data_IF_706458272871
#
_entry.id   IF_706458272871
#
_cell.length_a   1.000
_cell.length_b   1.000
_cell.length_c   1.000
_cell.angle_alpha   90.00
_cell.angle_beta   90.00
_cell.angle_gamma   90.00
#
_symmetry.space_group_name_H-M   'P 1'
#
loop_
_entity.id
_entity.type
_entity.pdbx_description
1 polymer ?
#
# COMPACT_ATOMS: atom_id res chain seq x y z
N UNK A 1 1.61 26.83 -14.50
CA UNK A 1 0.32 27.14 -15.30
C UNK A 1 0.04 26.61 -12.86
N UNK A 2 -1.18 27.38 -13.05
CA UNK A 2 -1.98 27.68 -11.51
C UNK A 2 -2.22 26.38 -11.26
N UNK A 3 -1.92 25.86 -10.47
CA UNK A 3 -3.37 24.54 -9.80
C UNK A 3 -4.15 24.91 -9.32
N UNK A 4 -5.43 24.77 -9.83
CA UNK A 4 -6.67 24.89 -9.45
C UNK A 4 -6.51 24.05 -8.53
N UNK A 5 -6.82 24.74 -7.19
CA UNK A 5 -6.83 23.80 -5.67
C UNK A 5 -8.23 23.78 -5.70
N UNK A 6 -8.76 22.24 -5.13
CA UNK A 6 -9.66 21.60 -5.14
C UNK A 6 -10.23 22.16 -3.41
N UNK A 7 -9.11 22.62 -2.75
CA UNK A 7 -9.69 23.52 -1.51
C UNK A 7 -9.10 24.23 -1.29
N UNK A 8 -9.27 25.90 -1.39
CA UNK A 8 -8.54 26.75 -1.04
C UNK A 8 -8.19 27.05 0.59
N UNK A 9 -6.99 26.26 0.90
CA UNK A 9 -5.89 26.47 2.00
C UNK A 9 -4.82 26.93 1.26
N UNK A 10 -3.99 28.26 1.57
CA UNK A 10 -3.10 28.25 0.76
C UNK A 10 -1.95 27.60 1.54
N UNK A 11 -1.56 26.75 0.86
CA UNK A 11 -0.55 25.59 0.85
C UNK A 11 0.52 26.38 0.90
N UNK A 12 1.70 26.09 2.24
CA UNK A 12 3.00 27.05 2.29
C UNK A 12 3.92 26.41 1.33
N UNK A 13 3.87 27.50 0.28
CA UNK A 13 4.57 27.18 -1.21
C UNK A 13 5.60 26.11 -0.35
N UNK A 14 5.29 24.94 -0.67
CA UNK A 14 6.17 23.77 -0.46
C UNK A 14 7.80 23.75 -1.15
N UNK A 15 8.57 24.19 -0.78
CA UNK A 15 9.87 23.78 -1.68
C UNK A 15 10.35 22.83 -1.68
N UNK A 16 9.97 22.31 -3.42
CA UNK A 16 10.19 21.53 -4.24
C UNK A 16 11.64 21.24 -4.16
N UNK A 17 12.83 21.31 -3.11
CA UNK A 17 14.34 21.50 -2.53
C UNK A 17 14.14 20.37 -1.04
N UNK A 18 13.02 20.75 -0.38
CA UNK A 18 13.03 19.57 1.11
C UNK A 18 13.12 18.11 0.90
N UNK A 19 13.91 17.64 1.78
CA UNK A 19 13.81 16.13 1.59
C UNK A 19 12.93 15.60 2.13
N UNK A 20 12.21 14.23 2.25
CA UNK A 20 11.52 13.31 2.40
C UNK A 20 11.10 13.60 3.84
N UNK A 21 11.41 13.42 4.45
CA UNK A 21 11.68 13.63 6.08
C UNK A 21 11.38 15.12 6.63
N UNK A 22 11.45 16.16 6.16
CA UNK A 22 11.02 17.26 6.25
C UNK A 22 9.69 17.56 5.61
N UNK A 23 9.49 17.25 4.68
CA UNK A 23 7.92 17.41 4.05
C UNK A 23 6.99 16.38 4.43
N UNK A 24 7.43 15.26 5.46
CA UNK A 24 6.52 14.08 6.34
C UNK A 24 6.16 15.07 7.41
N UNK A 25 6.95 15.61 7.80
CA UNK A 25 6.92 16.56 9.42
C UNK A 25 6.14 17.96 8.88
N UNK A 26 6.76 18.65 8.04
CA UNK A 26 6.37 20.37 7.79
C UNK A 26 5.58 20.42 6.89
N UNK A 27 4.65 19.70 6.31
CA UNK A 27 3.58 19.67 5.25
C UNK A 27 2.56 19.41 6.16
N UNK A 28 2.15 20.43 6.68
CA UNK A 28 0.87 20.99 7.51
C UNK A 28 -0.45 21.79 7.39
N UNK A 29 -1.51 21.91 7.42
CA UNK A 29 -2.55 22.80 7.21
C UNK A 29 -2.00 23.98 8.55
N UNK A 30 -2.69 25.19 7.80
CA UNK A 30 -2.46 26.65 8.01
C UNK A 30 -3.14 26.36 9.46
N UNK A 31 -2.43 26.91 10.42
CA UNK A 31 -2.97 27.28 11.71
C UNK A 31 -4.16 28.01 12.32
N UNK A 32 -4.67 27.68 12.64
CA UNK A 32 -6.11 28.37 13.67
C UNK A 32 -5.78 29.94 14.24
N UNK A 33 -6.94 30.26 14.68
CA UNK A 33 -6.78 31.46 15.49
C UNK A 33 -5.71 31.48 17.14
N UNK A 34 -5.63 30.09 17.31
CA UNK A 34 -5.11 29.63 18.43
C UNK A 34 -3.89 29.66 18.57
N UNK A 35 -3.36 29.41 17.36
CA UNK A 35 -2.21 29.17 16.63
C UNK A 35 -1.27 28.10 16.76
N UNK A 36 -1.97 27.03 17.49
CA UNK A 36 -0.86 25.60 17.21
C UNK A 36 0.14 25.34 16.45
N UNK A 37 0.83 24.46 17.61
CA UNK A 37 2.09 24.45 16.58
C UNK A 37 1.84 22.79 15.63
N UNK A 38 0.56 21.70 16.54
CA UNK A 38 0.38 20.36 16.08
C UNK A 38 -1.03 21.05 15.20
N UNK A 39 -1.23 20.37 13.70
CA UNK A 39 -2.42 20.35 13.55
C UNK A 39 -3.30 19.36 14.11
N UNK A 40 -4.39 20.82 15.11
CA UNK A 40 -5.74 20.19 15.73
C UNK A 40 -6.40 18.58 14.93
N UNK A 41 -7.12 18.38 15.70
CA UNK A 41 -8.22 17.26 15.22
C UNK A 41 -9.62 18.08 15.06
N UNK A 42 -9.85 17.98 13.83
CA UNK A 42 -11.44 18.41 12.90
C UNK A 42 -12.19 17.12 12.99
N UNK A 43 -13.02 16.96 14.22
CA UNK A 43 -14.22 16.04 14.87
C UNK A 43 -15.56 16.56 14.62
N UNK A 44 -15.68 16.64 13.19
CA UNK A 44 -17.01 17.35 12.75
C UNK A 44 -17.68 16.82 11.74
N UNK A 45 -19.19 16.72 11.07
CA UNK A 45 -19.46 15.85 10.04
C UNK A 45 -20.09 17.38 8.92
N UNK A 46 -20.09 18.26 9.81
CA UNK A 46 -20.33 19.42 8.52
C UNK A 46 -20.30 21.07 9.25
N UNK A 47 -20.29 22.22 8.31
CA UNK A 47 -19.10 23.43 8.43
C UNK A 47 -20.28 24.34 8.18
N UNK A 48 -19.98 25.74 8.93
CA UNK A 48 -20.93 26.40 8.56
C UNK A 48 -20.51 27.52 7.18
N UNK A 49 -21.44 28.22 7.37
CA UNK A 49 -21.54 29.25 6.14
C UNK A 49 -21.99 30.80 6.56
N UNK A 50 -21.54 31.75 6.69
CA UNK A 50 -21.89 32.98 6.55
C UNK A 50 -23.58 33.54 5.91
N UNK A 51 -23.13 32.83 4.74
CA UNK A 51 -25.05 33.77 3.88
C UNK A 51 -25.48 31.98 3.09
N UNK A 52 -26.26 32.24 2.60
CA UNK A 52 -27.23 31.29 1.50
C UNK A 52 -26.45 31.21 0.47
N UNK A 53 -25.73 32.88 -0.08
CA UNK A 53 -24.98 32.58 -1.39
C UNK A 53 -23.85 31.85 -1.15
N UNK A 54 -23.08 32.31 -0.10
CA UNK A 54 -21.48 31.42 0.13
C UNK A 54 -21.84 29.85 -0.04
N UNK A 55 -23.27 29.84 0.93
CA UNK A 55 -23.12 28.32 0.83
C UNK A 55 -23.66 27.52 -0.81
N UNK A 56 -24.32 28.68 -1.86
CA UNK A 56 -24.28 27.98 -3.17
C UNK A 56 -23.09 27.67 -3.82
N UNK A 57 -22.44 29.13 -3.77
CA UNK A 57 -21.29 29.27 -4.31
C UNK A 57 -20.15 27.85 -4.45
N UNK A 58 -20.26 27.63 -2.60
CA UNK A 58 -19.73 26.26 -1.83
C UNK A 58 -20.06 24.64 -2.85
N UNK A 59 -20.81 24.81 -2.68
CA UNK A 59 -21.87 24.03 -3.41
C UNK A 59 -21.81 23.60 -4.87
N UNK A 60 -21.58 24.92 -5.46
CA UNK A 60 -21.51 24.78 -7.03
C UNK A 60 -20.23 24.26 -7.30
N UNK A 61 -19.20 24.41 -5.96
CA UNK A 61 -17.66 24.46 -6.41
C UNK A 61 -17.14 25.95 -7.32
N UNK A 62 -17.32 27.21 -6.98
CA UNK A 62 -16.85 28.28 -7.11
C UNK A 62 -16.00 28.83 -6.67
N UNK A 63 -16.10 28.27 -4.84
CA UNK A 63 -15.33 28.34 -4.15
C UNK A 63 -15.04 27.25 -3.42
N UNK A 64 -13.61 27.39 -2.65
CA UNK A 64 -13.37 25.94 -2.05
C UNK A 64 -13.37 26.41 -0.63
N UNK A 65 -14.48 25.56 -0.13
CA UNK A 65 -15.04 25.45 1.12
C UNK A 65 -14.96 24.01 1.75
N UNK A 66 -14.75 23.39 3.11
CA UNK A 66 -15.52 22.53 3.58
C UNK A 66 -16.91 22.76 3.63
N UNK A 67 -17.41 21.22 3.24
CA UNK A 67 -18.80 21.92 3.04
C UNK A 67 -19.32 20.25 4.24
N UNK A 68 -18.85 19.04 4.09
CA UNK A 68 -19.30 17.79 4.70
C UNK A 68 -18.77 17.06 4.65
N UNK A 69 -17.91 16.50 5.92
CA UNK A 69 -16.71 15.61 6.19
C UNK A 69 -16.07 14.21 5.33
N UNK A 70 -17.46 13.65 4.92
CA UNK A 70 -17.70 12.78 3.83
C UNK A 70 -17.05 13.36 2.82
N UNK A 71 -17.19 14.24 2.12
CA UNK A 71 -16.26 15.20 0.73
C UNK A 71 -15.22 15.63 1.03
N UNK A 72 -14.69 16.12 2.25
CA UNK A 72 -13.08 16.92 2.42
C UNK A 72 -13.58 17.39 4.03
N UNK A 73 -12.26 16.96 4.85
CA UNK A 73 -12.43 17.79 6.26
C UNK A 73 -10.81 17.85 6.54
N UNK A 74 -10.45 18.87 7.14
CA UNK A 74 -9.01 19.62 7.28
C UNK A 74 -7.68 17.89 7.88
N UNK A 75 -8.20 17.45 8.34
CA UNK A 75 -7.79 16.27 8.61
C UNK A 75 -7.41 15.00 7.76
N UNK A 76 -8.38 14.81 6.69
CA UNK A 76 -7.60 13.83 5.53
C UNK A 76 -7.54 14.76 4.67
N UNK A 77 -7.43 16.09 4.57
CA UNK A 77 -6.63 16.87 3.32
C UNK A 77 -5.01 16.54 3.31
N UNK A 78 -4.80 16.84 4.78
CA UNK A 78 -3.13 17.00 5.64
C UNK A 78 -2.90 15.50 5.36
N UNK A 79 -3.43 14.67 5.33
CA UNK A 79 -2.98 12.86 5.44
C UNK A 79 -3.23 12.83 3.49
N UNK A 80 -3.84 13.29 2.67
CA UNK A 80 -3.61 13.08 1.65
C UNK A 80 -2.70 13.86 0.43
N UNK A 81 -2.38 15.00 1.12
CA UNK A 81 -1.33 16.40 0.89
C UNK A 81 -0.01 15.59 1.56
N UNK A 82 0.16 14.89 2.37
CA UNK A 82 1.46 14.52 3.07
C UNK A 82 1.94 13.12 1.80
N UNK A 83 0.47 12.54 1.51
CA UNK A 83 0.75 11.21 0.61
C UNK A 83 1.42 11.83 -0.43
N UNK A 84 0.61 13.13 -1.34
CA UNK A 84 1.05 13.31 -2.57
C UNK A 84 2.30 13.71 -2.16
N UNK A 85 2.97 14.64 -1.99
CA UNK A 85 4.56 15.33 -1.56
C UNK A 85 5.26 14.07 -1.51
N UNK A 86 5.09 12.79 -0.68
CA UNK A 86 6.04 11.51 -0.53
C UNK A 86 6.16 11.08 -2.09
N UNK A 87 4.70 11.14 -2.67
CA UNK A 87 4.65 9.98 -3.61
C UNK A 87 5.47 10.93 -4.98
N UNK A 88 5.38 11.88 -4.95
CA UNK A 88 5.24 12.79 -5.66
C UNK A 88 3.94 12.94 -6.89
N UNK A 89 2.90 12.82 -6.13
CA UNK A 89 1.57 12.68 -6.98
C UNK A 89 0.58 14.26 -7.30
N UNK A 90 0.25 14.66 -8.23
CA UNK A 90 -0.23 15.24 -8.54
C UNK A 90 -1.77 15.67 -7.44
N UNK A 91 -2.26 14.82 -7.04
CA UNK A 91 -3.57 14.63 -6.16
C UNK A 91 -3.81 13.17 -5.85
N UNK A 92 -5.00 13.11 -4.82
CA UNK A 92 -4.95 11.84 -4.22
C UNK A 92 -6.65 12.32 -3.43
N UNK A 93 -7.13 10.83 -3.12
CA UNK A 93 -7.99 10.67 -2.12
C UNK A 93 -7.89 9.88 -0.93
N UNK A 94 -8.56 9.99 0.00
CA UNK A 94 -8.56 9.06 1.22
C UNK A 94 -9.95 8.27 1.15
N UNK A 95 -9.45 7.43 1.74
CA UNK A 95 -10.44 6.25 1.96
C UNK A 95 -10.79 5.21 3.78
N UNK A 96 -11.91 4.87 3.88
CA UNK A 96 -11.79 3.86 5.17
C UNK A 96 -11.11 2.65 5.38
N UNK A 97 -10.33 2.16 4.13
CA UNK A 97 -9.24 1.27 4.32
C UNK A 97 -8.60 1.04 3.12
N UNK A 98 -7.75 0.37 2.91
CA UNK A 98 -7.10 -0.23 1.28
C UNK A 98 -7.53 -0.54 0.77
N UNK A 99 -8.54 -1.80 0.99
CA UNK A 99 -9.56 -2.27 0.03
C UNK A 99 -10.83 -1.14 -0.48
N UNK A 100 -11.47 -0.27 0.48
CA UNK A 100 -12.21 1.15 -0.03
C UNK A 100 -11.37 1.29 -1.07
N UNK A 101 -10.05 1.82 -0.77
CA UNK A 101 -9.02 2.61 -2.14
C UNK A 101 -8.89 1.61 -3.21
N UNK A 102 -9.00 0.46 -3.41
CA UNK A 102 -8.93 -0.47 -4.43
C UNK A 102 -10.18 -0.68 -4.92
N UNK A 103 -10.92 -1.13 -4.23
CA UNK A 103 -12.35 -1.16 -4.78
C UNK A 103 -12.86 0.45 -5.41
N UNK A 104 -12.74 1.55 -5.05
CA UNK A 104 -13.64 2.82 -5.11
C UNK A 104 -12.58 3.10 -6.82
N UNK A 105 -10.75 2.80 -6.73
CA UNK A 105 -10.26 3.19 -8.05
C UNK A 105 -10.89 2.57 -9.33
N UNK A 106 -11.11 1.11 -9.02
CA UNK A 106 -11.86 0.53 -10.23
C UNK A 106 -12.89 0.30 -10.75
N UNK A 107 -14.05 0.41 -9.68
CA UNK A 107 -15.48 1.32 -9.60
C UNK A 107 -15.32 2.48 -10.35
N UNK A 108 -14.88 3.42 -9.94
CA UNK A 108 -14.64 4.92 -10.55
C UNK A 108 -14.04 4.78 -12.30
N UNK A 109 -13.23 3.87 -11.95
CA UNK A 109 -12.66 4.25 -13.87
C UNK A 109 -13.07 3.08 -14.67
N UNK A 110 -13.52 2.21 -14.49
CA UNK A 110 -14.15 1.21 -15.29
C UNK A 110 -15.54 1.14 -15.48
N UNK A 111 -15.90 0.74 -16.76
CA UNK A 111 -17.06 0.64 -17.53
C UNK A 111 -17.96 -1.33 -17.50
N UNK A 112 -18.97 -1.17 -18.08
CA UNK A 112 -19.62 -2.67 -18.30
C UNK A 112 -18.52 -3.43 -19.42
N UNK A 113 -18.00 -4.39 -19.89
CA UNK A 113 -17.22 -4.68 -20.50
C UNK A 113 -15.65 -4.07 -20.84
N UNK A 114 -15.30 -3.64 -19.50
CA UNK A 114 -14.07 -3.44 -19.61
C UNK A 114 -13.27 -4.52 -19.21
N UNK A 115 -11.70 -4.66 -19.62
CA UNK A 115 -11.15 -5.64 -18.82
C UNK A 115 -9.68 -5.26 -18.04
N UNK A 116 -9.35 -5.54 -17.02
CA UNK A 116 -8.28 -6.12 -16.08
C UNK A 116 -7.13 -6.24 -16.50
N UNK A 117 -5.98 -5.86 -16.79
CA UNK A 117 -4.30 -6.76 -16.75
C UNK A 117 -4.47 -6.50 -15.48
N UNK A 118 -3.45 -8.07 -14.66
CA UNK A 118 -3.24 -8.39 -13.10
C UNK A 118 -2.07 -9.32 -13.18
N UNK A 119 -1.10 -8.94 -12.34
CA UNK A 119 -0.06 -10.10 -12.09
C UNK A 119 -1.39 -11.18 -10.99
N UNK A 120 -1.17 -12.94 -11.00
CA UNK A 120 -2.04 -13.68 -10.02
C UNK A 120 -1.24 -13.10 -8.69
N UNK A 121 0.12 -13.20 -8.36
CA UNK A 121 0.69 -12.70 -7.06
C UNK A 121 0.44 -11.22 -6.44
N UNK A 122 -0.83 -11.06 -6.30
CA UNK A 122 -2.01 -10.08 -5.35
C UNK A 122 -2.25 -10.07 -4.00
N UNK A 123 -2.44 -9.39 -3.15
CA UNK A 123 -3.82 -9.39 -1.98
C UNK A 123 -4.70 -10.54 -2.63
N UNK A 124 -5.38 -11.02 -1.38
CA UNK A 124 -6.52 -12.47 -1.61
C UNK A 124 -7.84 -11.39 -1.82
N UNK A 125 -8.06 -10.68 -1.39
CA UNK A 125 -8.82 -9.51 -1.08
C UNK A 125 -9.15 -8.98 -2.35
N UNK A 126 -8.28 -8.36 -3.06
CA UNK A 126 -8.06 -8.30 -4.70
C UNK A 126 -8.34 -8.50 -5.46
N UNK A 127 -8.02 -9.85 -5.22
CA UNK A 127 -8.26 -11.00 -6.21
C UNK A 127 -10.12 -11.91 -6.16
N UNK A 128 -10.59 -11.37 -5.03
CA UNK A 128 -11.63 -11.69 -5.06
C UNK A 128 -12.24 -10.66 -5.59
N UNK A 129 -12.12 -9.46 -5.46
CA UNK A 129 -12.81 -8.28 -6.13
C UNK A 129 -12.53 -8.70 -7.65
N UNK A 130 -11.76 -8.54 -8.26
CA UNK A 130 -11.37 -8.93 -9.48
C UNK A 130 -11.88 -10.06 -10.26
N UNK A 131 -12.20 -11.34 -9.14
CA UNK A 131 -12.72 -12.58 -9.45
C UNK A 131 -14.40 -12.49 -9.65
N UNK A 132 -14.94 -12.46 -8.31
CA UNK A 132 -16.54 -12.15 -7.58
C UNK A 132 -16.91 -11.17 -7.73
N UNK A 133 -16.61 -9.80 -7.37
CA UNK A 133 -17.22 -8.40 -7.39
C UNK A 133 -17.27 -8.10 -8.91
N UNK A 134 -16.67 -7.76 -9.49
CA UNK A 134 -16.30 -7.10 -10.79
C UNK A 134 -17.16 -7.84 -11.49
N UNK A 135 -16.91 -9.05 -11.97
CA UNK A 135 -17.70 -9.79 -12.80
C UNK A 135 -19.37 -9.88 -13.21
N UNK A 136 -19.81 -9.23 -11.68
CA UNK A 136 -20.61 -9.19 -11.43
C UNK A 136 -21.91 -7.47 -12.57
N UNK A 137 -20.57 -6.99 -12.94
CA UNK A 137 -20.87 -5.47 -13.63
C UNK A 137 -20.16 -6.13 -15.11
N UNK A 138 -19.78 -7.14 -15.14
CA UNK A 138 -19.39 -7.66 -16.78
C UNK A 138 -18.01 -6.80 -17.11
N UNK A 139 -16.88 -6.97 -16.09
CA UNK A 139 -15.67 -6.22 -16.02
C UNK A 139 -14.99 -7.66 -15.89
N UNK A 140 -14.27 -7.70 -16.52
CA UNK A 140 -13.53 -9.21 -16.53
C UNK A 140 -11.74 -9.03 -16.41
N UNK A 141 -11.05 -9.73 -15.97
CA UNK A 141 -9.75 -9.84 -15.37
C UNK A 141 -9.02 -11.00 -16.30
N UNK A 142 -7.39 -10.38 -16.80
CA UNK A 142 -6.82 -11.08 -17.41
C UNK A 142 -5.12 -11.29 -16.74
N UNK A 143 -5.06 -12.82 -16.68
CA UNK A 143 -4.21 -12.60 -15.58
C UNK A 143 -2.50 -13.12 -16.24
N UNK A 144 -1.81 -12.27 -15.50
CA UNK A 144 -0.58 -12.18 -16.28
C UNK A 144 0.53 -13.22 -15.63
N UNK A 145 1.84 -13.41 -15.93
CA UNK A 145 3.40 -14.44 -14.74
C UNK A 145 4.29 -13.05 -15.05
N UNK A 146 4.41 -12.98 -13.72
CA UNK A 146 5.76 -11.56 -13.60
C UNK A 146 6.95 -12.69 -14.05
N UNK A 147 7.08 -13.90 -14.33
CA UNK A 147 7.93 -14.61 -14.82
C UNK A 147 8.24 -14.86 -15.97
N UNK A 148 7.24 -14.18 -17.15
CA UNK A 148 7.01 -14.42 -18.55
C UNK A 148 6.31 -13.22 -18.69
N UNK A 149 7.07 -11.92 -19.04
CA UNK A 149 6.75 -10.71 -19.12
C UNK A 149 6.96 -11.01 -20.88
N UNK A 150 7.37 -11.34 -21.57
CA UNK A 150 6.98 -11.75 -22.61
C UNK A 150 5.25 -11.93 -23.65
N UNK A 151 4.91 -12.53 -22.68
CA UNK A 151 3.27 -13.03 -23.24
C UNK A 151 2.81 -12.29 -22.74
N UNK A 152 2.55 -10.66 -22.20
CA UNK A 152 1.84 -9.91 -21.67
C UNK A 152 1.12 -9.36 -23.13
N UNK A 153 1.96 -8.92 -24.13
CA UNK A 153 1.63 -7.84 -25.13
C UNK A 153 0.68 -9.37 -25.69
N UNK A 154 0.39 -10.29 -25.88
CA UNK A 154 -0.77 -11.03 -26.03
C UNK A 154 -2.28 -11.30 -25.90
N UNK A 155 -2.26 -10.84 -24.24
CA UNK A 155 -3.50 -10.92 -23.09
C UNK A 155 -4.15 -9.48 -23.52
N UNK A 156 -3.49 -8.48 -24.08
CA UNK A 156 -3.99 -7.18 -24.45
C UNK A 156 -5.33 -7.31 -25.13
N UNK A 157 -6.20 -6.40 -24.88
CA UNK A 157 -7.57 -6.78 -25.99
C UNK A 157 -7.77 -5.51 -25.83
N UNK A 158 -8.72 -5.06 -27.23
CA UNK A 158 -9.02 -3.94 -27.36
C UNK A 158 -10.11 -3.21 -26.33
N UNK A 159 -10.82 -3.77 -25.27
CA UNK A 159 -11.39 -3.19 -23.86
C UNK A 159 -10.44 -3.60 -22.98
N UNK A 160 -9.56 -3.82 -22.86
CA UNK A 160 -8.54 -3.56 -22.03
C UNK A 160 -7.95 -1.93 -21.54
N UNK A 161 -8.39 -1.54 -20.12
CA UNK A 161 -8.51 -0.52 -19.51
C UNK A 161 -7.01 -0.13 -18.93
N UNK A 162 -6.79 -0.88 -17.96
CA UNK A 162 -5.81 -0.75 -16.93
C UNK A 162 -4.93 -2.01 -16.88
N UNK A 163 -3.36 -1.79 -15.94
CA UNK A 163 -2.62 -3.10 -15.54
C UNK A 163 -3.00 -2.41 -14.37
N UNK A 164 -2.73 -3.51 -13.53
CA UNK A 164 -3.12 -3.36 -12.09
C UNK A 164 -1.74 -4.16 -11.31
N UNK A 165 -0.88 -3.97 -10.55
CA UNK A 165 0.30 -4.42 -9.92
C UNK A 165 0.57 -4.35 -8.64
N UNK A 166 1.12 -4.99 -7.96
CA UNK A 166 1.79 -4.71 -6.41
C UNK A 166 3.43 -5.28 -6.61
N UNK A 167 3.99 -4.45 -5.89
CA UNK A 167 5.21 -4.02 -5.95
C UNK A 167 6.00 -3.36 -4.43
N UNK A 168 6.39 -4.95 -3.24
CA UNK A 168 6.39 -6.22 -3.36
C UNK A 168 5.60 -7.05 -3.30
N UNK A 169 5.18 -8.37 -3.79
CA UNK A 169 3.86 -9.03 -3.20
C UNK A 169 3.81 -9.33 -2.65
N UNK A 170 2.70 -9.53 -2.08
CA UNK A 170 2.48 -10.42 -0.98
C UNK A 170 1.66 -11.46 -1.17
N UNK A 171 2.40 -13.28 -0.36
CA UNK A 171 3.26 -13.06 0.38
C UNK A 171 4.78 -13.24 0.08
N UNK A 172 4.92 -13.25 -1.30
CA UNK A 172 6.31 -13.78 -1.76
C UNK A 172 7.70 -12.96 -1.94
N UNK A 173 7.28 -11.30 -1.49
CA UNK A 173 8.00 -10.26 -2.15
C UNK A 173 8.55 -10.22 -3.53
N UNK A 174 8.14 -10.70 -4.36
CA UNK A 174 8.71 -10.93 -5.38
C UNK A 174 8.46 -9.19 -5.97
N UNK A 175 9.42 -9.13 -6.78
CA UNK A 175 9.36 -7.16 -7.63
C UNK A 175 8.65 -7.49 -8.77
N UNK A 176 7.81 -6.69 -9.18
CA UNK A 176 7.93 -6.21 -10.47
C UNK A 176 8.26 -5.03 -11.02
N UNK A 177 9.30 -4.96 -12.04
CA UNK A 177 9.89 -3.74 -12.43
C UNK A 177 9.35 -2.92 -13.47
N UNK A 178 9.38 -1.87 -12.48
CA UNK A 178 7.89 -0.20 -13.16
C UNK A 178 8.48 0.18 -14.10
N UNK A 179 9.53 0.34 -14.49
CA UNK A 179 10.19 0.73 -15.45
C UNK A 179 9.49 0.28 -17.14
N UNK A 180 9.78 -0.99 -16.96
CA UNK A 180 9.16 -2.18 -17.82
C UNK A 180 7.86 -1.84 -17.85
N UNK A 181 6.88 -2.11 -17.16
CA UNK A 181 5.68 -2.08 -17.21
C UNK A 181 4.58 -0.65 -17.38
N UNK A 182 5.91 0.43 -16.80
CA UNK A 182 5.60 1.89 -17.23
C UNK A 182 5.61 2.32 -18.99
N UNK A 183 6.44 1.34 -19.38
CA UNK A 183 6.70 1.75 -20.59
C UNK A 183 5.63 0.53 -21.59
N UNK A 184 5.23 -0.72 -20.64
CA UNK A 184 4.24 -1.56 -21.36
C UNK A 184 3.23 -0.96 -21.24
N UNK A 185 2.08 0.19 -20.39
CA UNK A 185 1.35 0.56 -20.69
C UNK A 185 0.85 1.87 -21.25
N UNK A 186 2.11 2.61 -21.39
CA UNK A 186 1.83 3.70 -22.55
C UNK A 186 1.86 3.18 -24.16
N UNK A 187 2.59 2.30 -24.06
CA UNK A 187 2.42 1.54 -25.43
C UNK A 187 1.38 1.12 -25.96
N UNK A 188 0.47 0.66 -24.92
CA UNK A 188 -0.66 -0.04 -25.05
C UNK A 188 -2.08 1.28 -25.01
N UNK A 189 -1.52 2.27 -24.57
CA UNK A 189 -2.46 2.66 -23.42
C UNK A 189 -3.23 2.49 -22.64
N UNK A 190 -2.80 2.26 -21.71
CA UNK A 190 -3.48 1.50 -20.25
C UNK A 190 -3.04 2.57 -19.23
N UNK A 191 -3.79 2.57 -18.27
CA UNK A 191 -3.87 3.08 -17.20
C UNK A 191 -2.92 2.11 -16.10
N UNK A 192 -1.71 2.69 -15.56
CA UNK A 192 -0.81 2.10 -14.31
C UNK A 192 -1.04 2.15 -12.66
N UNK A 193 -1.67 1.49 -12.43
CA UNK A 193 -1.91 1.31 -11.36
C UNK A 193 -1.33 0.16 -10.53
N UNK A 194 -0.40 0.97 -9.03
CA UNK A 194 0.63 0.08 -8.40
C UNK A 194 0.01 0.30 -6.84
N UNK A 195 0.21 -0.89 -6.63
CA UNK A 195 -0.11 -0.69 -4.62
C UNK A 195 1.42 -1.43 -4.18
N UNK A 196 1.52 0.16 -3.89
CA UNK A 196 3.02 0.53 -2.89
C UNK A 196 2.94 -0.15 -1.45
N UNK A 197 1.86 -1.08 -0.74
CA UNK A 197 1.90 -1.11 0.42
C UNK A 197 2.88 -1.32 1.60
N UNK A 198 4.28 -2.43 0.81
CA UNK A 198 4.68 -2.61 0.91
C UNK A 198 6.32 -1.77 1.39
N UNK A 199 6.23 -1.24 0.45
CA UNK A 199 7.67 -0.27 0.15
C UNK A 199 7.13 1.20 1.01
N UNK A 200 5.70 1.33 0.88
CA UNK A 200 5.69 3.06 1.57
C UNK A 200 5.95 4.36 0.24
N UNK A 201 5.79 5.11 0.20
CA UNK A 201 6.44 6.05 -0.72
C UNK A 201 7.87 6.42 -0.09
N UNK A 202 7.86 6.02 1.37
CA UNK A 202 9.79 5.89 1.88
C UNK A 202 11.02 5.10 0.75
N UNK A 203 10.22 4.27 0.45
CA UNK A 203 11.03 3.21 0.27
C UNK A 203 11.23 2.67 -1.75
N UNK A 204 10.05 3.45 -2.20
CA UNK A 204 9.56 3.23 -3.29
C UNK A 204 8.69 4.31 -3.49
N UNK A 205 8.96 5.15 -4.83
CA UNK A 205 7.82 6.04 -5.75
C UNK A 205 7.55 5.64 -7.20
N UNK A 206 6.38 4.97 -6.97
CA UNK A 206 5.98 4.18 -8.30
C UNK A 206 5.50 5.63 -9.18
N UNK A 207 5.39 6.16 -8.72
CA UNK A 207 5.15 8.05 -9.71
C UNK A 207 6.57 8.09 -10.74
N UNK A 208 7.45 8.26 -10.16
CA UNK A 208 8.93 8.26 -10.33
C UNK A 208 8.85 7.32 -11.47
N UNK A 209 8.64 6.63 -11.69
CA UNK A 209 8.69 5.48 -12.75
C UNK A 209 7.36 5.19 -13.55
N UNK A 210 6.64 6.43 -13.44
CA UNK A 210 5.62 6.58 -14.57
C UNK A 210 4.20 5.71 -14.31
N UNK A 211 3.82 5.71 -13.35
CA UNK A 211 2.52 4.71 -12.95
C UNK A 211 1.86 5.88 -12.69
N UNK A 212 0.45 5.96 -13.29
CA UNK A 212 -0.53 6.71 -13.32
C UNK A 212 -1.27 7.12 -11.89
N UNK A 213 -1.46 6.00 -11.64
CA UNK A 213 -1.93 5.42 -9.91
C UNK A 213 -1.05 5.03 -8.96
N UNK A 214 -0.91 5.52 -7.56
CA UNK A 214 -0.64 4.19 -6.63
C UNK A 214 -1.53 4.42 -5.39
N UNK A 215 -2.14 2.78 -5.12
CA UNK A 215 -2.93 3.03 -4.01
C UNK A 215 -1.62 2.48 -2.40
N UNK A 216 -2.19 2.59 -1.78
CA UNK A 216 -2.03 2.28 -0.39
C UNK A 216 -2.78 2.09 0.65
N UNK A 217 -2.63 0.94 1.24
CA UNK A 217 -3.33 0.27 2.71
C UNK A 217 -2.62 0.97 3.94
N UNK A 218 -3.36 2.24 4.30
CA UNK A 218 -2.34 2.95 4.97
C UNK A 218 -2.35 2.40 6.96
N UNK A 219 -3.60 1.53 6.97
CA UNK A 219 -3.46 0.38 8.14
C UNK A 219 -1.90 0.01 8.12
N UNK A 220 -1.16 -0.06 7.28
CA UNK A 220 0.24 -1.32 7.70
C UNK A 220 1.34 0.40 7.91
N UNK A 221 2.30 -0.14 7.33
CA UNK A 221 3.68 0.61 7.44
C UNK A 221 3.27 1.98 7.74
N UNK A 222 2.72 2.69 7.19
CA UNK A 222 2.11 4.02 7.24
C UNK A 222 1.53 4.22 8.65
N UNK A 223 0.81 3.36 8.85
CA UNK A 223 0.00 3.36 10.50
C UNK A 223 1.53 2.91 11.40
N UNK A 224 2.07 1.88 11.25
CA UNK A 224 3.29 1.37 11.95
C UNK A 224 3.05 0.94 13.01
N UNK A 225 1.54 0.84 13.66
CA UNK A 225 1.30 0.60 15.26
C UNK A 225 -0.09 0.05 15.72
N UNK A 226 -0.41 -0.71 14.56
CA UNK A 226 -1.69 -1.30 14.14
C UNK A 226 -3.12 -0.54 15.34
N UNK A 227 -2.90 0.81 15.05
CA UNK A 227 -4.19 1.54 15.68
C UNK A 227 -5.70 1.24 14.67
N UNK A 228 -5.40 1.99 13.47
CA UNK A 228 -6.23 2.70 12.47
C UNK A 228 -6.41 1.71 11.59
N UNK A 229 -7.48 1.57 10.53
CA UNK A 229 -7.97 1.42 9.70
C UNK A 229 -7.62 3.02 8.69
N UNK A 230 -6.87 2.68 6.85
CA UNK A 230 -7.49 3.73 6.16
C UNK A 230 -6.01 3.18 5.21
N UNK A 231 -7.17 4.12 3.54
CA UNK A 231 -6.82 3.71 2.59
C UNK A 231 -6.21 4.94 1.38
N UNK A 232 -5.12 5.13 0.73
CA UNK A 232 -5.34 6.04 -0.02
C UNK A 232 -4.79 5.69 -1.40
N UNK A 233 -5.60 6.72 -2.31
CA UNK A 233 -5.14 6.57 -3.85
C UNK A 233 -4.38 8.20 -4.13
N UNK A 234 -3.35 8.23 -4.86
CA UNK A 234 -2.75 9.10 -5.66
C UNK A 234 -2.43 9.18 -6.72
N UNK A 235 -2.31 10.12 -7.33
CA UNK A 235 -1.85 10.17 -9.08
C UNK A 235 -2.00 11.15 -9.57
N UNK A 236 -2.45 10.86 -10.71
CA UNK A 236 -2.75 12.07 -11.98
C UNK A 236 -4.12 12.29 -11.64
N UNK A 237 -4.41 14.27 -11.51
CA UNK A 237 -5.07 14.89 -11.46
C UNK A 237 -6.52 14.57 -11.57
N UNK A 238 -6.30 14.20 -13.16
CA UNK A 238 -7.98 13.85 -14.12
C UNK A 238 -8.18 12.30 -13.48
N UNK A 239 -7.81 11.00 -13.15
CA UNK A 239 -7.74 9.76 -12.35
C UNK A 239 -8.76 10.00 -11.55
N UNK A 240 -7.92 11.08 -10.45
CA UNK A 240 -8.57 11.23 -9.46
C UNK A 240 -9.88 12.12 -8.74
N UNK A 241 -9.47 12.68 -10.13
CA UNK A 241 -11.08 13.53 -10.08
C UNK A 241 -12.34 12.70 -10.24
N UNK A 242 -12.09 11.54 -11.39
CA UNK A 242 -13.06 10.48 -11.65
C UNK A 242 -13.41 9.86 -10.30
N UNK A 243 -12.65 9.34 -9.13
CA UNK A 243 -12.52 8.27 -8.14
C UNK A 243 -12.88 9.56 -7.20
N UNK A 244 -13.06 11.19 -7.00
CA UNK A 244 -13.52 11.48 -6.21
C UNK A 244 -14.80 11.62 -5.97
N UNK A 245 -14.90 12.24 -7.57
CA UNK A 245 -17.06 12.08 -8.40
C UNK A 245 -17.36 10.76 -7.44
N UNK A 246 -17.26 9.50 -7.76
CA UNK A 246 -17.30 8.49 -7.35
C UNK A 246 -17.99 8.40 -6.17
N UNK A 247 -16.42 8.27 -5.25
CA UNK A 247 -16.29 8.23 -3.84
C UNK A 247 -16.95 8.81 -2.90
N UNK A 248 -17.23 10.71 -3.06
CA UNK A 248 -18.38 11.35 -2.62
C UNK A 248 -19.59 10.91 -2.59
N UNK A 249 -19.94 10.18 -3.66
CA UNK A 249 -21.93 10.01 -3.70
C UNK A 249 -21.99 8.22 -2.92
N UNK A 250 -20.45 7.39 -2.57
CA UNK A 250 -21.00 6.17 -2.64
C UNK A 250 -20.35 5.76 -1.47
N UNK A 251 -19.19 7.00 -0.64
CA UNK A 251 -19.62 7.09 0.96
C UNK A 251 -18.26 6.25 1.58
N UNK A 252 -17.20 5.66 0.83
CA UNK A 252 -15.68 4.93 1.17
C UNK A 252 -15.03 6.13 2.62
N UNK A 253 -15.30 7.07 2.78
CA UNK A 253 -14.11 8.18 3.24
C UNK A 253 -13.78 7.84 4.12
N UNK A 254 -12.72 8.51 4.57
CA UNK A 254 -11.96 7.97 6.00
C UNK A 254 -12.58 8.85 6.78
N UNK A 255 -12.20 8.41 8.12
CA UNK A 255 -12.62 9.38 9.66
C UNK A 255 -11.56 10.27 9.60
N UNK A 256 -12.02 11.51 10.12
CA UNK A 256 -11.16 12.55 10.47
C UNK A 256 -10.22 12.25 11.55
N UNK A 257 -10.45 11.04 12.73
CA UNK A 257 -9.36 10.80 13.45
C UNK A 257 -8.40 10.02 12.67
N UNK A 258 -8.99 8.81 12.21
CA UNK A 258 -7.92 7.47 11.68
C UNK A 258 -7.03 8.86 10.57
N UNK A 259 -7.53 9.95 9.89
CA UNK A 259 -6.42 10.89 9.01
C UNK A 259 -5.55 11.12 9.89
N UNK A 260 -5.73 11.81 11.11
CA UNK A 260 -5.35 12.82 12.19
C UNK A 260 -4.25 11.61 12.60
N UNK A 261 -4.62 10.57 13.14
CA UNK A 261 -3.34 9.58 13.64
C UNK A 261 -2.56 9.19 12.27
N UNK A 262 -2.87 8.70 11.03
CA UNK A 262 -1.88 8.50 9.97
C UNK A 262 -1.18 9.68 9.56
N UNK A 263 -1.74 10.54 9.79
CA UNK A 263 -0.96 12.15 9.61
C UNK A 263 -0.05 12.06 10.40
N UNK A 264 -0.10 12.14 11.97
CA UNK A 264 1.26 11.81 12.17
C UNK A 264 1.96 10.89 12.31
N UNK A 265 1.57 9.44 11.87
CA UNK A 265 2.42 8.72 12.34
C UNK A 265 3.58 8.65 10.68
N UNK A 266 3.16 8.87 9.39
CA UNK A 266 4.03 9.70 8.44
C UNK A 266 5.24 10.77 8.77
N UNK A 267 4.80 11.27 10.40
CA UNK A 267 5.95 11.96 10.72
C UNK A 267 7.43 11.44 11.07
N UNK A 268 7.22 9.82 11.22
CA UNK A 268 8.62 8.92 11.61
C UNK A 268 8.51 7.81 10.96
N UNK A 269 7.55 8.54 9.62
CA UNK A 269 7.62 6.84 8.78
C UNK A 269 9.49 6.75 8.32
N UNK A 270 9.77 7.78 8.24
CA UNK A 270 11.41 7.15 7.77
C UNK A 270 12.23 6.74 8.81
N UNK A 271 12.42 7.35 9.85
CA UNK A 271 13.05 6.32 11.10
C UNK A 271 12.56 5.01 11.21
N UNK A 272 10.92 4.22 11.24
CA UNK A 272 10.25 3.76 11.40
C UNK A 272 10.92 2.24 10.12
N UNK A 273 10.54 2.96 8.84
CA UNK A 273 11.28 2.08 8.05
C UNK A 273 13.15 1.74 7.57
N UNK A 274 13.86 2.51 8.11
CA UNK A 274 15.04 2.16 8.04
C UNK A 274 15.57 1.47 9.17
N UNK A 275 14.69 1.03 10.68
CA UNK A 275 14.73 0.30 11.38
C UNK A 275 14.08 -1.27 11.30
N UNK A 276 12.66 -1.11 10.69
CA UNK A 276 12.20 -2.54 9.90
C UNK A 276 13.16 -3.00 9.09
N UNK A 277 13.75 -1.90 7.73
CA UNK A 277 14.59 -2.51 6.68
C UNK A 277 15.90 -3.06 7.40
N UNK A 278 16.54 -2.14 8.59
CA UNK A 278 17.99 -3.36 8.94
C UNK A 278 17.67 -4.30 9.62
N UNK A 279 16.38 -4.23 10.63
CA UNK A 279 16.32 -5.79 11.16
C UNK A 279 15.79 -6.88 10.41
N UNK A 280 15.12 -6.75 8.95
CA UNK A 280 14.44 -7.24 7.73
C UNK A 280 15.52 -8.15 7.19
N UNK A 281 16.88 -7.10 7.02
CA UNK A 281 18.10 -7.56 6.40
C UNK A 281 18.69 -8.34 6.99
N UNK A 282 18.74 -8.61 8.34
CA UNK A 282 19.78 -8.76 9.50
C UNK A 282 19.22 -10.40 9.35
N UNK A 283 17.71 -10.05 10.03
CA UNK A 283 16.89 -11.59 9.82
C UNK A 283 17.07 -12.94 8.50
N UNK A 284 16.96 -11.77 7.42
CA UNK A 284 16.71 -12.88 6.17
C UNK A 284 18.59 -13.23 6.03
N UNK A 285 19.66 -12.58 6.29
CA UNK A 285 21.00 -13.14 6.32
C UNK A 285 20.89 -14.17 7.33
N UNK A 286 20.41 -14.44 8.56
CA UNK A 286 20.24 -15.30 9.41
C UNK A 286 20.31 -16.50 9.08
N UNK A 287 18.42 -16.61 8.08
CA UNK A 287 17.71 -17.68 8.02
C UNK A 287 18.46 -17.81 6.42
N UNK A 288 19.39 -16.91 6.05
CA UNK A 288 20.07 -17.91 4.26
C UNK A 288 21.25 -18.82 5.09
N UNK A 289 21.62 -18.64 6.26
CA UNK A 289 22.62 -19.61 6.36
C UNK A 289 22.36 -21.00 7.83
N UNK A 290 20.59 -20.39 7.68
CA UNK A 290 20.14 -21.78 8.40
C UNK A 290 19.77 -23.27 7.74
N UNK A 291 20.67 -24.02 8.30
CA UNK A 291 20.52 -25.57 7.55
C UNK A 291 18.92 -25.64 7.25
N UNK A 292 17.79 -25.32 8.66
CA UNK A 292 16.33 -25.65 8.45
C UNK A 292 15.55 -25.15 7.31
N UNK A 293 16.05 -24.20 7.11
CA UNK A 293 15.75 -23.46 5.93
C UNK A 293 16.16 -23.46 4.48
N UNK A 294 14.91 -23.60 3.87
CA UNK A 294 14.93 -24.27 2.48
C UNK A 294 15.07 -23.18 1.31
N UNK A 295 14.75 -22.16 1.86
CA UNK A 295 15.37 -20.77 0.68
C UNK A 295 14.73 -19.90 1.58
N UNK A 296 15.11 -18.53 0.96
CA UNK A 296 14.62 -16.77 1.78
C UNK A 296 14.55 -16.10 0.62
N UNK A 297 13.74 -15.17 0.84
CA UNK A 297 13.66 -14.08 0.04
C UNK A 297 13.42 -12.59 -0.01
N UNK A 298 13.88 -11.42 0.16
CA UNK A 298 14.27 -10.44 0.64
C UNK A 298 15.10 -9.91 -0.24
N UNK A 299 13.98 -8.66 -0.75
CA UNK A 299 14.78 -7.86 -2.36
C UNK A 299 16.33 -7.87 -1.78
N UNK A 300 16.49 -6.85 -0.86
CA UNK A 300 17.98 -6.36 -0.73
C UNK A 300 19.02 -7.38 -0.69
N UNK A 301 18.52 -9.30 -0.64
CA UNK A 301 19.81 -10.16 -0.20
C UNK A 301 20.48 -10.56 -1.87
N UNK A 302 21.72 -10.64 -2.03
CA UNK A 302 21.95 -10.81 -3.24
C UNK A 302 22.12 -12.26 -4.08
N UNK A 303 20.96 -13.05 -3.55
CA UNK A 303 19.96 -13.92 -3.61
C UNK A 303 18.93 -14.19 -4.39
N UNK A 304 18.46 -12.82 -4.00
CA UNK A 304 17.23 -12.80 -4.77
C UNK A 304 17.01 -12.84 -6.16
N UNK A 305 16.25 -13.20 -6.79
CA UNK A 305 16.18 -13.71 -8.42
C UNK A 305 16.08 -11.90 -9.18
N UNK A 306 15.26 -10.75 -8.38
CA UNK A 306 15.15 -9.42 -8.65
C UNK A 306 16.26 -8.34 -8.21
N UNK A 307 17.45 -8.79 -7.00
CA UNK A 307 17.69 -7.83 -6.56
C UNK A 307 18.28 -6.77 -7.32
N UNK A 308 18.62 -6.78 -8.75
CA UNK A 308 19.15 -5.81 -9.43
C UNK A 308 17.67 -5.18 -9.83
N UNK A 309 16.91 -5.04 -9.80
CA UNK A 309 15.37 -4.43 -9.73
C UNK A 309 15.02 -3.60 -8.55
N UNK A 310 15.08 -4.27 -7.03
CA UNK A 310 15.55 -3.77 -6.27
C UNK A 310 16.16 -2.66 -5.72
N UNK A 311 17.39 -2.91 -6.17
CA UNK A 311 18.40 -1.58 -6.34
C UNK A 311 17.94 -0.94 -7.17
N UNK A 312 17.60 -0.92 -8.67
CA UNK A 312 16.86 0.21 -9.26
C UNK A 312 15.95 1.55 -8.71
N UNK A 313 14.96 0.73 -7.99
CA UNK A 313 13.90 1.22 -7.85
C UNK A 313 13.28 1.10 -6.27
N UNK A 314 14.18 0.64 -5.85
CA UNK A 314 14.03 0.46 -4.04
C UNK A 314 15.38 1.29 -3.29
N UNK A 315 15.00 2.19 -2.39
CA UNK A 315 16.49 2.90 -1.83
C UNK A 315 16.47 1.79 -0.34
N UNK A 316 15.83 0.64 0.21
CA UNK A 316 16.02 -0.63 0.72
C UNK A 316 15.09 -1.82 0.76
N UNK A 317 15.47 -3.04 1.14
CA UNK A 317 14.25 -4.05 1.06
C UNK A 317 13.16 -4.06 1.68
N UNK A 318 12.56 -3.32 2.59
CA UNK A 318 11.12 -3.61 3.08
C UNK A 318 11.36 -3.96 4.84
N UNK A 319 10.23 -3.92 5.39
CA UNK A 319 9.98 -4.49 6.56
C UNK A 319 9.54 -6.51 6.81
N UNK A 320 9.39 -6.92 5.49
CA UNK A 320 8.68 -8.18 5.00
C UNK A 320 10.10 -9.32 4.74
N UNK A 321 9.99 -10.49 5.38
CA UNK A 321 10.90 -11.41 4.87
C UNK A 321 10.04 -12.65 4.57
N UNK A 322 10.39 -13.13 3.39
CA UNK A 322 9.67 -14.53 3.57
C UNK A 322 10.54 -15.22 3.00
N UNK A 323 9.97 -16.99 3.45
CA UNK A 323 11.39 -18.00 3.65
C UNK A 323 10.75 -19.71 3.40
N UNK A 324 10.92 -20.66 2.88
CA UNK A 324 10.75 -21.87 3.10
C UNK A 324 11.25 -22.71 4.14
N UNK A 325 10.45 -22.88 5.33
CA UNK A 325 10.56 -24.08 6.48
C UNK A 325 11.11 -25.58 5.94
N UNK A 326 12.05 -26.24 6.17
CA UNK A 326 12.27 -27.86 5.53
C UNK A 326 11.16 -28.60 6.47
N UNK A 327 10.52 -29.15 5.72
CA UNK A 327 9.07 -29.86 6.46
C UNK A 327 8.02 -29.77 6.16
N UNK A 328 7.82 -28.61 5.13
CA UNK A 328 6.29 -28.64 4.97
C UNK A 328 5.12 -27.95 5.73
N UNK A 329 4.44 -28.15 5.31
CA UNK A 329 3.00 -27.63 6.34
C UNK A 329 3.00 -27.91 7.86
N UNK A 330 3.43 -29.46 7.88
CA UNK A 330 3.32 -29.45 9.45
C UNK A 330 3.75 -29.19 10.09
N UNK A 331 5.33 -29.02 9.66
CA UNK A 331 6.10 -28.31 10.71
C UNK A 331 6.23 -26.80 10.39
N UNK A 332 5.87 -26.18 9.56
CA UNK A 332 5.29 -24.43 9.61
C UNK A 332 3.95 -24.20 10.73
N UNK A 333 2.80 -25.14 11.02
CA UNK A 333 2.06 -24.97 12.17
C UNK A 333 2.75 -25.44 13.34
N UNK A 334 3.93 -26.17 13.50
CA UNK A 334 4.69 -26.31 14.37
C UNK A 334 5.45 -25.21 15.00
N UNK A 335 6.00 -24.45 14.01
CA UNK A 335 6.68 -23.48 14.08
C UNK A 335 6.34 -22.22 14.50
N UNK A 336 5.02 -22.10 13.90
CA UNK A 336 3.64 -21.03 14.28
C UNK A 336 3.65 -21.01 15.92
N UNK A 337 3.25 -22.59 16.23
CA UNK A 337 2.76 -22.67 17.62
C UNK A 337 4.22 -22.85 18.81
N UNK A 338 5.15 -22.63 18.45
CA UNK A 338 6.48 -22.55 19.21
C UNK A 338 6.71 -21.00 19.09
N UNK A 339 6.34 -20.17 18.35
CA UNK A 339 6.67 -19.07 18.53
C UNK A 339 6.04 -18.12 20.01
N UNK A 340 7.03 -17.49 20.52
CA UNK A 340 6.86 -16.99 22.16
C UNK A 340 6.77 -15.35 22.31
N UNK A 341 7.43 -14.57 21.50
CA UNK A 341 7.62 -13.07 21.32
C UNK A 341 7.42 -12.79 20.51
N UNK A 342 7.08 -13.34 19.14
CA UNK A 342 6.31 -12.47 18.18
C UNK A 342 5.04 -12.72 18.19
N UNK A 343 4.58 -11.52 17.09
CA UNK A 343 3.03 -12.04 17.09
C UNK A 343 2.39 -13.20 15.95
N UNK A 344 1.61 -13.86 16.44
CA UNK A 344 0.45 -14.43 15.26
C UNK A 344 -0.80 -13.63 15.29
N UNK A 345 -0.71 -12.87 13.98
CA UNK A 345 -2.09 -12.43 13.25
C UNK A 345 -1.90 -11.69 12.33
N UNK A 346 -2.90 -11.96 11.30
CA UNK A 346 -3.28 -11.76 9.96
C UNK A 346 -3.14 -10.53 9.29
N UNK A 347 -1.73 -9.43 10.06
CA UNK A 347 -2.04 -8.06 9.73
C UNK A 347 0.24 -8.10 9.37
N UNK A 348 0.64 -6.88 9.16
CA UNK A 348 1.88 -6.64 8.93
C UNK A 348 2.21 -4.92 9.32
N UNK A 349 3.63 -4.57 8.98
CA UNK A 349 3.65 -3.43 9.18
C UNK A 349 3.85 -2.49 10.89
N UNK A 350 3.43 -3.54 11.52
CA UNK A 350 3.44 -3.02 13.50
C UNK A 350 4.86 -2.91 13.40
N UNK A 351 5.01 -2.23 14.79
CA UNK A 351 5.75 -2.05 15.52
C UNK A 351 6.48 -3.57 16.10
N UNK A 352 5.74 -4.55 16.00
CA UNK A 352 5.43 -5.87 16.83
C UNK A 352 6.41 -6.44 15.14
N UNK A 353 6.69 -7.78 15.53
CA UNK A 353 7.42 -8.56 14.73
C UNK A 353 6.24 -9.16 14.62
N UNK A 354 5.49 -9.90 13.74
CA UNK A 354 4.49 -10.32 12.95
C UNK A 354 4.87 -12.15 12.32
N UNK A 355 4.52 -13.00 12.66
CA UNK A 355 4.92 -14.58 11.85
C UNK A 355 3.55 -14.84 11.20
N UNK A 356 3.40 -15.31 10.07
CA UNK A 356 2.22 -15.99 9.38
C UNK A 356 3.15 -17.41 8.53
N UNK A 357 2.10 -18.17 8.27
CA UNK A 357 2.31 -19.42 7.46
C UNK A 357 0.86 -19.32 6.40
N UNK A 358 0.82 -18.64 5.59
CA UNK A 358 0.03 -18.40 4.91
C UNK A 358 -0.93 -19.56 4.14
N UNK A 359 -0.08 -21.21 4.28
CA UNK A 359 -0.68 -22.35 3.70
C UNK A 359 -1.64 -22.70 4.72
N UNK A 360 -1.29 -22.41 6.09
CA UNK A 360 -2.12 -22.97 6.86
C UNK A 360 -3.20 -21.89 8.18
N UNK A 361 -2.85 -20.75 7.45
CA UNK A 361 -3.51 -20.05 8.36
C UNK A 361 -4.88 -18.84 7.03
N UNK A 362 -4.00 -17.89 6.97
CA UNK A 362 -4.23 -16.88 5.82
C UNK A 362 -5.24 -17.48 4.71
N UNK A 363 -4.59 -18.58 4.00
CA UNK A 363 -4.85 -18.99 2.39
C UNK A 363 -5.21 -20.42 3.20
N UNK A 364 -5.96 -21.24 4.13
CA UNK A 364 -6.14 -22.29 4.52
C UNK A 364 -7.64 -22.75 3.57
N UNK A 365 -8.34 -21.66 3.52
CA UNK A 365 -9.39 -22.07 2.45
C UNK A 365 -9.20 -22.29 1.02
N UNK A 366 -8.07 -22.21 0.69
CA UNK A 366 -7.85 -22.53 -0.77
C UNK A 366 -7.24 -23.97 -1.12
N UNK A 367 -7.54 -24.48 -2.06
CA UNK A 367 -7.06 -25.92 -2.35
C UNK A 367 -5.01 -25.99 -2.98
N UNK A 368 -4.66 -27.10 -2.50
CA UNK A 368 -3.16 -26.88 -2.86
C UNK A 368 -2.71 -26.19 -4.19
N UNK A 369 -3.66 -26.59 -5.04
CA UNK A 369 -3.23 -26.40 -7.01
C UNK A 369 -3.93 -24.83 -6.61
N UNK A 370 -4.76 -24.26 -6.56
CA UNK A 370 -5.10 -22.66 -5.91
C UNK A 370 -3.98 -21.80 -4.81
N UNK A 371 -3.48 -22.66 -4.01
CA UNK A 371 -2.35 -22.13 -3.50
C UNK A 371 -0.96 -21.41 -4.31
N UNK A 372 -0.40 -22.66 -5.02
CA UNK A 372 0.46 -22.90 -6.01
C UNK A 372 0.61 -22.11 -7.32
N UNK A 373 -0.74 -21.90 -7.52
CA UNK A 373 -1.38 -20.44 -8.67
C UNK A 373 -0.46 -19.07 -8.22
N UNK A 374 -0.82 -18.69 -6.91
CA UNK A 374 -0.52 -17.54 -6.75
C UNK A 374 1.52 -17.60 -5.30
N UNK A 375 1.94 -18.68 -6.18
CA UNK A 375 3.33 -18.94 -5.05
C UNK A 375 2.85 -18.85 -3.40
N UNK A 376 1.75 -19.48 -3.04
CA UNK A 376 2.04 -19.87 -1.71
C UNK A 376 2.41 -21.25 -1.85
N UNK A 377 3.36 -21.86 -1.24
CA UNK A 377 3.91 -23.30 -0.91
C UNK A 377 3.60 -23.90 0.62
N UNK A 378 3.46 -25.11 0.39
CA UNK A 378 3.32 -25.63 2.06
C UNK A 378 4.07 -24.99 3.51
N UNK A 379 5.52 -24.92 2.85
CA UNK A 379 6.67 -24.44 3.49
C UNK A 379 6.41 -23.02 3.77
N UNK A 380 6.23 -22.12 2.97
CA UNK A 380 6.14 -20.79 2.94
C UNK A 380 5.54 -19.93 4.70
N UNK A 381 6.39 -19.42 5.07
CA UNK A 381 6.08 -18.41 6.10
C UNK A 381 6.82 -16.75 6.03
N UNK A 382 5.80 -15.76 6.10
CA UNK A 382 6.06 -14.54 5.72
C UNK A 382 6.32 -13.87 7.24
N UNK A 383 7.11 -13.27 7.69
CA UNK A 383 7.94 -12.25 9.11
C UNK A 383 7.69 -10.97 8.37
N UNK A 384 6.64 -10.22 9.04
CA UNK A 384 6.76 -8.96 8.99
C UNK A 384 7.69 -8.15 10.44
N UNK A 385 8.93 -8.07 10.23
CA UNK A 385 9.77 -7.98 11.13
C UNK A 385 9.77 -6.35 11.76
N UNK A 386 9.35 -6.29 12.81
CA UNK A 386 8.74 -5.00 14.00
C UNK A 386 10.10 -4.03 14.32
N UNK A 387 10.06 -3.02 15.51
CA UNK A 387 11.26 -2.46 15.93
C UNK A 387 12.01 -2.88 17.08
N UNK A 388 11.51 -4.28 17.24
CA UNK A 388 11.98 -4.61 18.49
C UNK A 388 13.83 -5.18 17.69
N UNK A 389 14.47 -5.68 19.21
CA UNK A 389 16.30 -5.64 19.24
C UNK A 389 16.15 -6.84 18.45
N UNK A 390 17.03 -6.77 17.22
CA UNK A 390 16.31 -7.64 16.35
C UNK A 390 17.14 -9.24 17.17
N UNK A 391 18.40 -9.75 17.52
CA UNK A 391 18.78 -10.43 18.58
C UNK A 391 17.41 -10.97 18.93
N UNK A 392 16.71 -10.37 19.85
CA UNK A 392 15.96 -10.60 20.48
C UNK A 392 14.61 -11.37 19.49
N UNK A 393 14.42 -10.64 18.27
CA UNK A 393 13.78 -11.35 16.68
C UNK A 393 13.98 -12.69 16.73
N UNK A 394 15.63 -12.79 16.47
CA UNK A 394 16.57 -14.10 16.07
C UNK A 394 16.07 -15.25 17.02
N UNK A 395 16.26 -15.00 18.15
CA UNK A 395 16.38 -15.67 19.72
C UNK A 395 15.23 -16.66 19.24
N UNK A 396 13.87 -15.75 19.41
CA UNK A 396 12.83 -16.64 19.08
C UNK A 396 12.45 -17.10 17.69
N UNK A 397 12.78 -17.03 16.43
CA UNK A 397 13.03 -17.95 15.51
C UNK A 397 13.55 -18.69 15.81
N UNK A 398 14.51 -18.80 16.25
CA UNK A 398 15.56 -19.74 15.79
C UNK A 398 14.91 -21.13 17.33
N UNK A 399 14.53 -21.01 18.52
CA UNK A 399 13.78 -21.43 19.08
C UNK A 399 12.54 -22.07 18.47
N UNK A 400 11.78 -21.09 18.08
CA UNK A 400 10.64 -22.06 17.55
C UNK A 400 11.25 -22.95 16.05
N UNK A 401 12.26 -22.74 15.32
CA UNK A 401 12.84 -23.68 14.68
C UNK A 401 13.35 -25.00 15.24
N UNK A 402 14.16 -25.05 16.18
CA UNK A 402 14.22 -26.23 16.96
C UNK A 402 13.38 -26.75 17.76
N UNK A 403 12.07 -26.45 18.10
CA UNK A 403 11.30 -27.10 18.73
C UNK A 403 9.96 -27.95 18.09
N UNK A 404 9.90 -27.05 16.08
CA UNK A 404 9.24 -27.57 15.69
C UNK A 404 9.57 -28.86 14.78
N UNK A 405 10.44 -29.93 15.04
CA UNK A 405 11.02 -30.57 14.24
C UNK A 405 10.26 -31.93 14.22
#
# INVERSE_FOLDING_TARGET
VRRAAIFGQQFIDMNEDQRFETQAIRQQIDGTHAQEHSTPLYLTSSFTYENSEEMRAAFAGEIDKNIYSRFSNPNTQEFVDKICAMEGAEAGYAFASGMAAVFSTFAALLAAGDNIISCRSIFGSTHTVFNKILPKWNITTTYVDLKDTDSWQEVVKENTKLLYVETPTNPGVDLVDLSWVSEFTKKNDLILVVDNCFATPYLQQPIKFGADLVIHSATKFIDGQGRVLGGVTVGRQDLIDEIYAFSRSTGPSMSPFNAWVLSKSLETLAVRMDRHCDNALKLAQFLESNDQIAWVKYPFLPSHPQHEIANRQMSAGGGVVSFGIKGGLERGKRFLDEIKMCSLTANLGDSRTIVTHPSSTTHAKLTEGERQKVDITPELIRVSVGLEHIDDIIVDIQQALNHSI
#
